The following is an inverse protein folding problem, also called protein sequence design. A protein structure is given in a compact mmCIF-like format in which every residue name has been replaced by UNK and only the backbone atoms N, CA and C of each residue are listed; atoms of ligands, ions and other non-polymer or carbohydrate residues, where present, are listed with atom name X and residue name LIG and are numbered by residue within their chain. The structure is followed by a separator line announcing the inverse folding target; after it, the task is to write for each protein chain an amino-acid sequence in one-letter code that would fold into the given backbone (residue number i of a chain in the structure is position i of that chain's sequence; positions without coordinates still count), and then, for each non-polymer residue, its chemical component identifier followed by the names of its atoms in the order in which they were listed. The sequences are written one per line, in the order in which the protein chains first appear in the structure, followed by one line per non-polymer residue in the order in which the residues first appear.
data_IF_261392134834
#
_entry.id   IF_261392134834
#
_cell.length_a   1.000
_cell.length_b   1.000
_cell.length_c   1.000
_cell.angle_alpha   90.00
_cell.angle_beta   90.00
_cell.angle_gamma   90.00
#
_symmetry.space_group_name_H-M   'P 1'
#
loop_
_entity.id
_entity.type
_entity.pdbx_description
1 polymer ?
#
# COMPACT_ATOMS: atom_id res chain seq x y z
N UNK A 1 -17.86 0.44 20.29
CA UNK A 1 -16.33 -0.32 20.79
C UNK A 1 -15.96 -1.28 19.07
N UNK A 2 -14.56 -1.07 18.78
CA UNK A 2 -14.09 -1.55 17.62
C UNK A 2 -14.91 -3.23 17.29
N UNK A 3 -15.64 -3.54 16.11
CA UNK A 3 -16.14 -4.49 16.12
C UNK A 3 -15.36 -5.38 14.87
N UNK A 4 -14.85 -4.73 13.90
CA UNK A 4 -14.16 -5.20 12.88
C UNK A 4 -12.96 -4.41 12.48
N UNK A 5 -11.71 -5.06 11.78
CA UNK A 5 -11.02 -4.84 11.12
C UNK A 5 -11.21 -4.86 9.41
N UNK A 6 -10.94 -3.83 8.51
CA UNK A 6 -11.05 -4.42 7.43
C UNK A 6 -9.76 -4.17 6.57
N UNK A 7 -9.35 -5.45 5.60
CA UNK A 7 -8.68 -5.44 4.84
C UNK A 7 -9.02 -4.50 3.95
N UNK A 8 -7.95 -3.91 2.98
CA UNK A 8 -7.89 -3.38 2.03
C UNK A 8 -6.53 -3.25 1.00
N UNK A 9 -6.87 -4.13 -0.31
CA UNK A 9 -5.83 -4.38 -1.21
C UNK A 9 -5.93 -4.00 -2.59
N UNK A 10 -7.39 -2.87 -3.04
CA UNK A 10 -7.32 -2.37 -4.14
C UNK A 10 -6.28 -1.74 -5.04
N UNK A 11 -5.94 -0.96 -4.12
CA UNK A 11 -4.71 -0.19 -4.86
C UNK A 11 -3.72 -1.17 -5.31
N UNK A 12 -3.15 -2.60 -4.37
CA UNK A 12 -1.86 -2.92 -4.46
C UNK A 12 -2.15 -4.38 -5.61
N UNK A 13 -3.71 -4.68 -5.64
CA UNK A 13 -4.42 -5.64 -7.02
C UNK A 13 -4.18 -4.80 -8.04
N UNK A 14 -4.59 -3.53 -8.66
CA UNK A 14 -4.88 -2.95 -9.79
C UNK A 14 -3.46 -2.33 -9.85
N UNK A 15 -2.07 -2.49 -8.63
CA UNK A 15 -0.77 -1.97 -9.31
C UNK A 15 -0.16 -3.55 -9.55
N UNK A 16 -0.59 -4.66 -8.82
CA UNK A 16 -0.45 -5.76 -9.61
C UNK A 16 -0.33 -6.22 -10.78
N UNK A 17 -1.65 -5.66 -11.65
CA UNK A 17 -2.09 -5.85 -13.05
C UNK A 17 -1.59 -4.92 -13.66
N UNK A 18 -1.38 -3.69 -13.35
CA UNK A 18 -0.32 -2.60 -13.75
C UNK A 18 1.02 -3.37 -14.16
N UNK A 19 1.57 -3.39 -12.68
CA UNK A 19 3.18 -4.37 -13.58
C UNK A 19 3.54 -5.35 -14.09
N UNK A 20 2.23 -6.15 -14.24
CA UNK A 20 2.48 -7.07 -15.12
C UNK A 20 2.31 -6.82 -16.74
N UNK A 21 1.21 -5.96 -16.56
CA UNK A 21 0.91 -5.54 -18.04
C UNK A 21 1.76 -4.49 -18.73
N UNK A 22 2.44 -3.77 -17.87
CA UNK A 22 3.32 -2.76 -18.08
C UNK A 22 4.91 -3.56 -18.77
N UNK A 23 5.42 -4.65 -17.72
CA UNK A 23 6.31 -5.42 -17.85
C UNK A 23 6.26 -6.06 -19.46
N UNK A 24 5.41 -6.41 -19.50
CA UNK A 24 4.61 -7.20 -20.92
C UNK A 24 4.52 -6.76 -22.05
N UNK A 25 4.62 -5.46 -22.33
CA UNK A 25 4.29 -4.08 -23.22
C UNK A 25 2.78 -4.22 -23.36
N UNK A 26 1.72 -4.52 -22.49
CA UNK A 26 0.62 -4.29 -22.73
C UNK A 26 -0.14 -3.26 -23.31
N UNK A 27 -0.91 -2.89 -23.94
CA UNK A 27 -1.32 -1.55 -23.72
C UNK A 27 -2.57 -1.35 -22.42
N UNK A 28 -2.06 -0.08 -21.35
CA UNK A 28 -3.34 -0.22 -20.36
C UNK A 28 -3.89 0.86 -20.50
N UNK A 29 -5.23 1.17 -20.98
CA UNK A 29 -5.69 2.47 -20.69
C UNK A 29 -5.64 3.06 -19.83
N UNK A 30 -5.32 4.63 -20.89
CA UNK A 30 -5.25 6.01 -19.96
C UNK A 30 -6.25 5.97 -18.36
N UNK A 31 -7.66 5.79 -18.33
CA UNK A 31 -8.89 5.39 -17.48
C UNK A 31 -8.26 5.14 -16.31
N UNK A 32 -7.36 3.74 -16.63
CA UNK A 32 -7.10 3.02 -15.31
C UNK A 32 -5.93 3.81 -13.96
N UNK A 33 -5.40 4.69 -14.84
CA UNK A 33 -4.70 5.68 -14.12
C UNK A 33 -5.39 6.36 -13.15
N UNK A 34 -6.48 7.13 -13.92
CA UNK A 34 -6.80 7.68 -13.33
C UNK A 34 -8.14 7.17 -11.84
N UNK A 35 -8.56 5.99 -12.18
CA UNK A 35 -8.79 5.21 -11.44
C UNK A 35 -8.11 4.84 -10.08
N UNK A 36 -7.24 4.50 -10.16
CA UNK A 36 -5.98 3.93 -9.44
C UNK A 36 -5.20 5.29 -8.77
N UNK A 37 -5.48 6.40 -9.41
CA UNK A 37 -5.04 7.69 -8.44
C UNK A 37 -6.29 8.06 -7.45
N UNK A 38 -7.33 7.98 -8.02
CA UNK A 38 -8.80 8.38 -7.02
C UNK A 38 -8.66 7.23 -5.66
N UNK A 39 -7.48 6.22 -6.28
CA UNK A 39 -8.02 5.28 -4.60
C UNK A 39 -7.46 5.25 -3.10
N UNK A 40 -8.54 5.33 -2.43
CA UNK A 40 -7.93 5.87 -1.13
C UNK A 40 -6.70 5.53 -0.20
N UNK A 41 -6.15 4.34 -1.02
CA UNK A 41 -4.46 3.91 -0.19
C UNK A 41 -3.73 5.26 -1.14
N UNK A 42 -3.99 5.28 -2.10
CA UNK A 42 -3.24 6.75 -2.65
C UNK A 42 -3.77 8.13 -2.22
N UNK A 43 -4.66 8.50 -2.13
CA UNK A 43 -5.27 9.45 -1.81
C UNK A 43 -4.89 10.21 -0.93
N UNK A 44 -4.83 8.95 0.28
CA UNK A 44 -4.30 9.71 1.91
C UNK A 44 -3.36 9.91 1.69
N UNK A 45 -2.17 9.91 1.10
CA UNK A 45 -0.26 10.48 0.69
C UNK A 45 -0.50 11.77 -0.34
N UNK A 46 -1.52 12.35 -0.42
CA UNK A 46 -1.17 13.34 -1.14
C UNK A 46 -1.36 14.80 -0.82
N UNK A 47 -0.45 15.60 -1.27
CA UNK A 47 -0.18 16.95 -0.53
C UNK A 47 -0.31 18.10 -1.97
N UNK A 48 0.81 19.07 -1.44
CA UNK A 48 1.10 19.82 -2.03
C UNK A 48 1.92 19.83 -3.67
N UNK A 49 2.81 18.63 -3.13
CA UNK A 49 3.63 17.85 -3.68
C UNK A 49 3.63 16.71 -4.97
N UNK A 50 2.52 15.91 -4.10
CA UNK A 50 2.57 14.67 -4.73
C UNK A 50 0.48 14.43 -4.73
N UNK A 51 0.04 14.17 -5.86
CA UNK A 51 -1.05 13.79 -5.60
C UNK A 51 -1.45 13.12 -7.15
N UNK A 52 -2.91 12.94 -7.47
CA UNK A 52 -3.67 11.89 -8.56
C UNK A 52 -3.23 12.22 -9.86
N UNK A 53 -2.59 13.66 -10.31
CA UNK A 53 -1.59 14.01 -11.04
C UNK A 53 0.08 13.74 -11.48
N UNK A 54 0.11 13.24 -10.24
CA UNK A 54 1.35 12.80 -9.72
C UNK A 54 1.81 11.15 -10.23
N UNK A 55 0.34 11.00 -9.89
CA UNK A 55 0.55 9.41 -9.79
C UNK A 55 0.10 8.96 -11.37
N UNK A 56 -0.75 9.42 -12.03
CA UNK A 56 -1.48 9.88 -13.62
C UNK A 56 -0.06 9.47 -13.80
N UNK A 57 0.68 10.84 -14.37
CA UNK A 57 1.90 11.23 -15.02
C UNK A 57 3.11 10.38 -14.76
N UNK A 58 3.63 9.49 -13.66
CA UNK A 58 4.33 8.38 -13.37
C UNK A 58 3.82 6.91 -14.01
N UNK A 59 2.93 6.36 -13.68
CA UNK A 59 1.86 5.71 -14.69
C UNK A 59 2.01 5.58 -15.84
N UNK A 60 1.60 6.91 -16.88
CA UNK A 60 1.78 7.13 -18.11
C UNK A 60 2.98 7.10 -18.42
N UNK A 61 4.18 7.20 -18.27
CA UNK A 61 5.43 7.53 -18.54
C UNK A 61 5.91 6.13 -18.17
N UNK A 62 6.38 5.23 -17.52
CA UNK A 62 6.02 3.34 -17.36
C UNK A 62 5.48 2.94 -18.21
N UNK A 63 4.44 3.02 -18.94
CA UNK A 63 3.83 2.31 -20.15
C UNK A 63 4.01 2.69 -20.80
N UNK A 64 4.85 4.28 -21.21
CA UNK A 64 5.13 4.42 -22.65
C UNK A 64 6.50 4.60 -22.58
N UNK A 65 6.98 4.15 -21.70
CA UNK A 65 8.63 4.13 -21.64
C UNK A 65 9.29 4.89 -21.83
N UNK A 66 8.61 6.43 -21.24
CA UNK A 66 9.11 7.72 -21.31
C UNK A 66 10.33 8.09 -19.94
N UNK A 67 10.48 9.07 -20.56
CA UNK A 67 12.35 9.59 -18.98
C UNK A 67 10.88 10.36 -18.59
N UNK A 68 10.91 9.90 -17.10
CA UNK A 68 10.08 10.40 -16.11
C UNK A 68 10.85 12.19 -16.14
N UNK A 69 10.20 12.91 -15.81
CA UNK A 69 10.37 14.37 -14.86
C UNK A 69 9.73 14.60 -14.20
N UNK A 70 10.21 14.94 -12.52
CA UNK A 70 9.33 15.67 -11.25
C UNK A 70 9.95 15.60 -10.36
N UNK A 71 9.22 16.08 -9.14
CA UNK A 71 9.81 16.16 -7.98
C UNK A 71 10.72 15.41 -7.40
N UNK A 72 10.68 15.35 -6.23
CA UNK A 72 11.73 14.30 -5.64
C UNK A 72 10.30 12.71 -4.91
N UNK A 73 9.08 13.45 -4.69
CA UNK A 73 8.35 12.41 -4.66
C UNK A 73 7.71 11.42 -5.52
N UNK A 74 7.37 12.40 -6.87
CA UNK A 74 7.00 12.11 -8.15
C UNK A 74 8.44 10.76 -8.34
N UNK A 75 9.43 10.68 -8.39
CA UNK A 75 10.42 10.23 -8.81
C UNK A 75 10.88 9.25 -8.48
N UNK A 76 10.53 9.64 -6.71
CA UNK A 76 10.29 8.22 -6.12
C UNK A 76 9.22 7.09 -6.05
N UNK A 77 8.36 8.00 -6.08
CA UNK A 77 6.81 6.76 -6.35
C UNK A 77 7.53 6.31 -7.86
N UNK A 78 7.26 6.91 -8.98
CA UNK A 78 8.08 6.50 -10.75
C UNK A 78 9.00 5.45 -10.31
N UNK A 79 10.19 5.14 -9.88
CA UNK A 79 11.52 4.55 -9.67
C UNK A 79 10.88 2.99 -8.48
N UNK A 80 9.54 3.48 -7.28
CA UNK A 80 9.71 2.23 -6.86
C UNK A 80 8.73 1.53 -7.58
N UNK A 81 7.87 1.92 -8.44
CA UNK A 81 7.04 0.90 -9.23
C UNK A 81 7.53 0.15 -10.38
N UNK A 82 8.95 1.20 -10.85
CA UNK A 82 9.83 0.87 -12.09
C UNK A 82 10.51 -0.69 -11.05
N UNK A 83 10.93 -0.67 -9.91
CA UNK A 83 11.71 -2.02 -8.95
C UNK A 83 10.69 -3.40 -9.50
N UNK A 84 9.23 -2.90 -8.81
CA UNK A 84 8.49 -4.05 -9.15
C UNK A 84 7.96 -4.74 -10.35
N UNK A 85 8.50 -4.05 -11.94
CA UNK A 85 8.29 -4.38 -13.07
C UNK A 85 9.63 -5.88 -13.13
N UNK A 86 10.67 -5.25 -12.30
CA UNK A 86 12.30 -5.62 -12.71
C UNK A 86 11.92 -7.52 -12.22
N UNK A 87 11.71 -7.79 -11.07
CA UNK A 87 11.21 -9.00 -10.87
C UNK A 87 9.60 -9.37 -10.01
N UNK A 88 8.92 -9.97 -11.23
CA UNK A 88 7.42 -10.39 -10.94
C UNK A 88 7.54 -11.27 -9.61
N UNK A 89 8.40 -12.36 -9.94
CA UNK A 89 8.47 -13.60 -8.50
C UNK A 89 8.71 -12.88 -7.13
N UNK A 90 9.49 -11.75 -6.88
CA UNK A 90 9.56 -11.09 -6.03
C UNK A 90 8.04 -10.29 -5.59
N UNK A 91 7.67 -9.52 -6.59
CA UNK A 91 6.51 -8.48 -6.52
C UNK A 91 5.09 -10.22 -6.06
N UNK A 92 5.37 -10.58 -6.18
CA UNK A 92 4.51 -11.90 -6.01
C UNK A 92 4.71 -12.04 -4.57
N UNK A 93 5.60 -12.55 -4.66
CA UNK A 93 6.49 -13.15 -3.06
C UNK A 93 5.87 -11.93 -2.22
N UNK A 94 6.07 -10.47 -2.10
CA UNK A 94 5.42 -9.78 -1.24
C UNK A 94 3.95 -9.40 -1.26
N UNK A 95 3.39 -9.51 -2.27
CA UNK A 95 1.49 -9.46 -2.38
C UNK A 95 1.28 -11.16 -1.58
N UNK A 96 1.49 -11.92 -1.79
CA UNK A 96 0.99 -13.19 -1.60
C UNK A 96 0.95 -13.35 0.32
N UNK A 97 1.47 -12.90 1.09
CA UNK A 97 1.48 -12.60 2.33
C UNK A 97 0.34 -11.87 2.64
N UNK A 98 0.30 -10.68 2.17
CA UNK A 98 -0.81 -9.86 2.61
C UNK A 98 -2.00 -9.85 1.50
N UNK A 99 -1.99 -10.65 0.69
CA UNK A 99 -3.72 -11.36 0.28
C UNK A 99 -4.02 -12.61 1.33
N UNK A 100 -3.49 -12.87 1.86
CA UNK A 100 -4.36 -14.09 2.97
C UNK A 100 -3.64 -13.58 4.68
N UNK A 101 -3.78 -11.78 4.71
CA UNK A 101 -3.75 -11.72 5.97
C UNK A 101 -5.10 -11.87 6.27
N UNK A 102 -5.00 -12.13 7.78
CA UNK A 102 -6.71 -11.97 8.74
C UNK A 102 -6.34 -11.70 9.35
N UNK A 103 -6.95 -10.71 9.97
CA UNK A 103 -6.54 -9.33 11.27
C UNK A 103 -7.62 -9.65 12.23
N UNK A 104 -8.61 -10.56 12.15
CA UNK A 104 -9.74 -11.12 12.90
C UNK A 104 -9.70 -11.27 14.22
N UNK A 105 -8.57 -11.78 14.69
CA UNK A 105 -7.93 -12.48 15.92
C UNK A 105 -7.63 -11.15 16.65
N UNK A 106 -7.13 -9.72 16.16
CA UNK A 106 -6.51 -8.95 16.82
C UNK A 106 -7.42 -7.42 17.16
N UNK A 107 -9.02 -8.00 16.54
CA UNK A 107 -10.44 -7.03 17.02
C UNK A 107 -10.38 -7.29 18.43
N UNK A 108 -10.43 -8.67 19.34
CA UNK A 108 -10.76 -8.60 20.71
C UNK A 108 -9.50 -8.31 21.24
N UNK A 109 -8.39 -8.24 21.23
CA UNK A 109 -7.47 -7.52 21.83
C UNK A 109 -7.27 -5.79 21.75
N UNK A 110 -7.61 -5.17 20.62
CA UNK A 110 -7.40 -3.76 20.35
C UNK A 110 -9.08 -3.47 20.73
N UNK A 111 -9.64 -4.31 20.96
CA UNK A 111 -11.38 -3.72 21.34
C UNK A 111 -11.58 -3.20 22.59
N UNK A 112 -10.03 -3.92 23.92
CA UNK A 112 -9.85 -3.90 25.24
C UNK A 112 -9.28 -2.17 25.82
N UNK A 113 -8.54 -1.44 24.09
CA UNK A 113 -7.68 -0.73 24.49
C UNK A 113 -8.72 0.66 24.78
N UNK A 114 -7.75 1.50 25.80
CA UNK A 114 -8.57 3.28 25.68
C UNK A 114 -8.22 3.76 24.66
N UNK A 115 -9.33 3.98 24.23
CA UNK A 115 -9.78 5.19 23.05
C UNK A 115 -10.32 3.94 22.25
N UNK A 116 -10.23 2.63 22.07
CA UNK A 116 -11.02 1.80 21.25
C UNK A 116 -12.64 1.74 21.09
N UNK A 117 -13.24 2.40 21.65
CA UNK A 117 -14.84 3.49 21.07
C UNK A 117 -14.84 4.37 20.08
N UNK A 118 -13.36 5.14 19.91
CA UNK A 118 -13.15 5.97 19.07
C UNK A 118 -13.86 5.33 17.38
N UNK A 119 -13.58 5.13 17.00
CA UNK A 119 -13.89 4.03 15.86
C UNK A 119 -14.69 2.09 16.29
N UNK A 120 -16.00 2.42 15.54
CA UNK A 120 -16.19 1.08 15.50
C UNK A 120 -15.41 0.11 14.48
N UNK A 121 -15.33 0.39 12.98
CA UNK A 121 -14.50 -0.32 12.38
C UNK A 121 -12.95 0.72 11.84
N UNK A 122 -12.11 0.16 11.63
CA UNK A 122 -10.63 0.55 11.21
C UNK A 122 -10.65 -0.03 10.07
N UNK A 123 -9.80 0.34 9.15
CA UNK A 123 -9.23 0.26 7.90
C UNK A 123 -8.16 0.15 7.55
N UNK A 124 -7.19 -1.29 7.40
CA UNK A 124 -5.85 -1.57 7.02
C UNK A 124 -5.39 -1.57 5.60
N UNK A 125 -4.96 -0.53 4.88
CA UNK A 125 -5.24 -0.04 3.49
C UNK A 125 -3.51 -0.52 3.03
N UNK A 126 -2.95 -1.66 2.24
CA UNK A 126 -1.86 -1.69 1.60
C UNK A 126 -1.80 -0.77 0.26
N UNK A 127 -0.85 0.13 -0.04
CA UNK A 127 -1.03 0.95 -1.02
C UNK A 127 0.74 1.45 -1.39
N UNK A 128 0.52 1.34 -2.95
CA UNK A 128 2.54 1.56 -3.08
C UNK A 128 2.20 3.29 -2.86
N UNK A 129 3.51 3.97 -1.59
CA UNK A 129 2.88 4.86 -1.35
C UNK A 129 4.79 5.36 -2.10
N UNK A 130 4.61 6.83 -2.19
CA UNK A 130 6.20 7.21 -2.63
C UNK A 130 7.43 7.53 -1.54
N UNK A 131 7.00 7.32 -0.35
CA UNK A 131 7.91 7.80 0.84
C UNK A 131 7.87 7.14 2.64
N UNK A 132 6.59 7.38 2.85
CA UNK A 132 6.41 7.08 4.01
C UNK A 132 6.10 5.98 4.36
N UNK A 133 6.58 5.05 5.44
CA UNK A 133 6.34 3.63 5.81
C UNK A 133 5.01 3.44 5.65
N UNK A 134 4.05 3.89 6.88
CA UNK A 134 2.72 3.88 6.49
C UNK A 134 2.47 5.18 7.15
N UNK A 135 0.80 5.32 7.10
CA UNK A 135 0.01 6.55 7.35
C UNK A 135 -1.16 6.21 8.02
N UNK A 136 -1.22 6.96 8.95
CA UNK A 136 -2.59 6.85 10.17
C UNK A 136 -3.76 8.18 9.54
N UNK A 137 -4.93 7.75 9.41
CA UNK A 137 -5.45 9.46 9.17
C UNK A 137 -6.84 8.54 9.18
N UNK A 138 -7.61 9.28 10.10
CA UNK A 138 -8.91 8.67 10.99
C UNK A 138 -8.65 7.69 11.36
N UNK A 139 -9.67 6.43 11.05
CA UNK A 139 -9.52 5.15 10.98
C UNK A 139 -9.42 4.44 10.07
N UNK A 140 -7.83 5.00 9.33
CA UNK A 140 -7.26 4.41 8.24
C UNK A 140 -5.72 4.04 9.03
N UNK A 141 -5.43 2.95 8.41
CA UNK A 141 -3.91 2.91 8.73
C UNK A 141 -3.53 1.84 7.04
N UNK A 142 -2.56 3.46 6.81
CA UNK A 142 -2.18 2.86 4.81
C UNK A 142 -1.16 2.94 5.70
N UNK A 143 -0.64 1.59 4.67
CA UNK A 143 0.72 0.43 4.99
C UNK A 143 1.50 0.94 3.11
N UNK A 144 2.52 1.29 3.39
CA UNK A 144 3.46 1.33 2.32
C UNK A 144 3.79 -0.11 1.67
N UNK A 145 3.32 -0.69 0.08
CA UNK A 145 3.47 -2.18 0.01
C UNK A 145 4.97 -2.04 -0.74
N UNK A 146 5.77 -1.32 -0.55
CA UNK A 146 7.04 -0.99 -1.21
C UNK A 146 7.98 -1.44 0.03
N UNK A 147 7.50 -1.82 1.37
CA UNK A 147 8.38 -1.95 2.72
C UNK A 147 7.77 -3.18 2.82
N UNK A 148 7.35 -4.10 2.25
CA UNK A 148 6.36 -5.35 2.71
C UNK A 148 7.78 -6.47 2.06
N UNK A 149 8.46 -6.94 2.54
CA UNK A 149 9.35 -7.70 3.11
C UNK A 149 9.60 -9.04 2.71
N UNK A 150 9.03 -10.14 1.61
CA UNK A 150 9.00 -11.69 2.15
C UNK A 150 10.40 -11.95 2.41
N UNK A 151 10.41 -13.07 3.39
CA UNK A 151 11.52 -13.93 3.44
C UNK A 151 11.59 -14.96 2.49
N UNK A 152 12.66 -15.50 1.77
CA UNK A 152 12.53 -16.51 0.83
C UNK A 152 13.16 -17.45 1.16
N UNK A 153 13.58 -17.51 2.52
CA UNK A 153 13.90 -19.03 3.13
C UNK A 153 12.84 -19.32 4.41
N UNK A 154 11.85 -18.49 4.25
CA UNK A 154 10.63 -19.06 5.70
C UNK A 154 9.34 -18.44 5.06
N UNK A 155 8.40 -18.97 5.83
CA UNK A 155 6.94 -18.47 5.27
C UNK A 155 6.46 -17.06 6.03
N UNK A 156 7.64 -16.45 6.47
CA UNK A 156 7.08 -14.77 7.18
C UNK A 156 7.87 -13.72 6.05
N UNK A 157 6.99 -12.72 6.93
CA UNK A 157 7.02 -11.50 5.65
C UNK A 157 6.95 -10.51 7.11
N UNK A 158 8.05 -9.11 6.57
CA UNK A 158 8.63 -8.45 7.61
C UNK A 158 8.36 -7.06 6.92
N UNK A 159 8.13 -5.77 7.89
CA UNK A 159 8.38 -4.26 7.40
C UNK A 159 9.32 -4.03 8.18
N UNK A 160 10.43 -3.74 7.40
CA UNK A 160 11.71 -3.22 8.14
C UNK A 160 12.32 -4.65 8.87
N UNK A 161 12.07 -4.65 10.30
CA UNK A 161 12.38 -6.16 11.23
C UNK A 161 11.71 -6.56 12.09
N UNK A 162 10.54 -6.44 11.91
CA UNK A 162 9.05 -6.22 12.30
C UNK A 162 8.21 -7.30 11.40
N UNK A 163 7.75 -8.22 12.44
CA UNK A 163 7.15 -9.40 11.25
C UNK A 163 5.74 -8.77 10.69
N UNK A 164 4.75 -9.09 9.57
CA UNK A 164 3.83 -8.17 9.35
C UNK A 164 2.77 -8.23 10.25
N UNK A 165 2.16 -9.25 11.38
CA UNK A 165 1.16 -9.08 11.50
C UNK A 165 1.70 -8.14 13.09
N UNK A 166 2.75 -8.44 13.44
CA UNK A 166 3.12 -7.71 14.87
C UNK A 166 3.16 -6.19 14.26
N UNK A 167 3.69 -6.19 13.39
CA UNK A 167 3.93 -4.88 12.54
C UNK A 167 2.64 -3.69 12.75
N UNK A 168 1.72 -4.79 12.36
CA UNK A 168 -0.09 -4.23 11.97
C UNK A 168 -0.64 -4.26 13.26
N UNK A 169 -0.17 -4.99 14.33
CA UNK A 169 -1.02 -5.04 15.84
C UNK A 169 -0.22 -3.58 16.47
N UNK A 170 1.05 -3.43 16.74
CA UNK A 170 1.58 -2.30 17.05
C UNK A 170 1.17 -0.58 16.51
N UNK A 171 1.07 -0.69 14.92
CA UNK A 171 0.50 0.63 14.02
C UNK A 171 -1.37 0.63 14.39
N UNK A 172 -2.18 -0.38 14.58
CA UNK A 172 -3.63 -0.48 14.98
C UNK A 172 -3.45 0.17 15.98
N UNK A 173 -2.35 -0.12 17.50
CA UNK A 173 -2.62 0.00 18.94
C UNK A 173 -1.94 1.56 18.58
N UNK A 174 -0.92 2.37 17.59
CA UNK A 174 -0.87 3.88 17.10
C UNK A 174 -1.92 4.02 17.17
N UNK A 175 -3.03 4.40 16.15
CA UNK A 175 -4.04 4.54 15.75
C UNK A 175 -5.28 4.62 17.24
N UNK A 176 -5.22 3.74 16.88
CA UNK A 176 -6.32 3.78 18.46
C UNK A 176 -6.12 4.66 19.57
N UNK A 177 -4.77 5.03 20.31
CA UNK A 177 -4.68 5.78 20.78
C UNK A 177 -4.40 7.41 20.62
N UNK A 178 -4.04 7.84 19.59
CA UNK A 178 -4.26 9.21 18.89
C UNK A 178 -5.59 9.33 18.75
#
# INVERSE_FOLDING_TARGET
MLQRIKVNLEAVEAMLYFWMAASEKENVAEKFFYDVADMPGLSCAYDEEFNGESVRRALSAIKNREPFAGNKKELKFWNNNMWMMEDFEYTNAMASPVKKLNLDNLVGKLAQLEGANKYDEVEVIFSPLHSDEYIITGNKLVVNFFRVRPDFAGDKTYIGEIELNEYIEEKLKELINK
#
